data_IF_811276342701
#
_entry.id   IF_811276342701
#
_cell.length_a   1.000
_cell.length_b   1.000
_cell.length_c   1.000
_cell.angle_alpha   90.00
_cell.angle_beta   90.00
_cell.angle_gamma   90.00
#
_symmetry.space_group_name_H-M   'P 1'
#
loop_
_entity.id
_entity.type
_entity.pdbx_description
1 polymer ?
#
# COMPACT_ATOMS: atom_id res chain seq x y z
N UNK A 1 59.57 58.42 -6.38
CA UNK A 1 59.46 57.59 -7.28
C UNK A 1 59.57 56.62 -6.86
N UNK A 2 57.84 56.06 -7.08
CA UNK A 2 57.09 54.76 -7.05
C UNK A 2 58.19 53.46 -7.10
N UNK A 3 58.09 52.58 -5.83
CA UNK A 3 58.23 51.47 -6.05
C UNK A 3 57.69 50.45 -4.87
N UNK A 4 56.03 50.35 -5.32
CA UNK A 4 55.43 49.57 -4.74
C UNK A 4 55.08 48.13 -5.53
N UNK A 5 56.30 47.31 -5.70
CA UNK A 5 56.55 45.55 -6.09
C UNK A 5 56.75 45.02 -5.47
N UNK A 6 56.57 44.29 -4.73
CA UNK A 6 56.97 43.05 -3.51
C UNK A 6 56.17 41.92 -3.43
N UNK A 7 54.45 42.35 -3.77
CA UNK A 7 53.80 41.29 -3.25
C UNK A 7 52.65 40.60 -4.05
N UNK A 8 53.46 40.59 -5.73
CA UNK A 8 51.95 40.23 -6.60
C UNK A 8 52.52 38.94 -7.08
N UNK A 9 54.01 38.58 -6.78
CA UNK A 9 54.55 37.16 -7.59
C UNK A 9 54.70 36.15 -6.40
N UNK A 10 54.52 36.25 -5.41
CA UNK A 10 54.03 34.80 -4.70
C UNK A 10 52.47 34.04 -4.64
N UNK A 11 51.50 35.16 -4.97
CA UNK A 11 50.13 34.51 -5.18
C UNK A 11 49.95 33.70 -6.33
N UNK A 12 50.29 34.25 -7.54
CA UNK A 12 50.69 33.88 -8.94
C UNK A 12 50.92 32.17 -9.10
N UNK A 13 52.11 32.10 -8.30
CA UNK A 13 52.65 30.68 -8.21
C UNK A 13 51.68 29.45 -7.21
N UNK A 14 51.29 30.37 -6.10
CA UNK A 14 49.98 29.18 -5.73
C UNK A 14 48.67 29.30 -6.09
N UNK A 15 48.85 30.30 -7.02
CA UNK A 15 47.27 29.69 -7.44
C UNK A 15 47.62 28.67 -8.97
N UNK A 16 48.83 28.62 -9.32
CA UNK A 16 48.82 27.92 -10.83
C UNK A 16 49.06 25.95 -10.54
N UNK A 17 49.59 26.19 -8.64
CA UNK A 17 49.57 24.77 -7.95
C UNK A 17 47.95 23.85 -7.48
N UNK A 18 46.82 24.88 -8.04
CA UNK A 18 45.46 24.62 -6.81
C UNK A 18 44.88 23.59 -8.51
N UNK A 19 45.47 23.87 -9.41
CA UNK A 19 44.63 23.42 -11.05
C UNK A 19 44.81 22.25 -11.05
N UNK A 20 46.22 21.64 -10.41
CA UNK A 20 46.42 20.15 -11.51
C UNK A 20 46.27 19.25 -10.03
N UNK A 21 45.24 19.24 -8.91
CA UNK A 21 44.73 18.62 -8.06
C UNK A 21 43.61 18.01 -8.97
N UNK A 22 44.36 16.97 -9.80
CA UNK A 22 43.15 15.92 -10.55
C UNK A 22 42.31 15.16 -9.73
N UNK A 23 41.57 14.98 -10.54
CA UNK A 23 40.11 13.76 -9.80
C UNK A 23 40.42 12.48 -9.68
N UNK A 24 40.55 12.59 -8.11
CA UNK A 24 41.00 11.03 -7.62
C UNK A 24 39.28 10.16 -8.00
N UNK A 25 39.22 9.18 -8.99
CA UNK A 25 38.66 8.48 -9.34
C UNK A 25 38.12 8.03 -7.94
N UNK A 26 37.11 8.60 -7.07
CA UNK A 26 36.17 7.58 -6.25
C UNK A 26 35.40 6.68 -6.95
N UNK A 27 35.96 5.13 -6.87
CA UNK A 27 35.31 4.61 -7.22
C UNK A 27 34.97 3.99 -5.91
N UNK A 28 32.99 4.10 -6.13
CA UNK A 28 32.43 3.42 -5.22
C UNK A 28 32.49 1.96 -4.90
N UNK A 29 33.15 1.88 -3.89
CA UNK A 29 33.26 0.28 -3.23
C UNK A 29 31.69 0.11 -3.15
N UNK A 30 31.13 -0.33 -4.07
CA UNK A 30 29.88 -1.13 -4.11
C UNK A 30 30.11 -2.53 -3.71
N UNK A 31 30.01 -2.82 -2.16
CA UNK A 31 30.13 -3.99 -1.49
C UNK A 31 28.46 -4.21 -1.60
N UNK A 32 27.74 -5.14 -2.05
CA UNK A 32 27.96 -6.53 -2.98
C UNK A 32 26.87 -6.78 -3.80
N UNK A 33 27.18 -8.05 -4.37
CA UNK A 33 26.46 -9.10 -3.86
C UNK A 33 26.65 -9.84 -4.18
N UNK A 34 26.61 -11.07 -3.41
CA UNK A 34 27.29 -12.52 -2.86
C UNK A 34 26.50 -13.76 -3.60
N UNK A 35 26.79 -14.06 -4.73
CA UNK A 35 26.33 -15.38 -5.23
C UNK A 35 25.04 -14.79 -5.69
N UNK A 36 24.15 -13.95 -5.45
CA UNK A 36 22.54 -13.14 -5.76
C UNK A 36 22.95 -11.89 -6.27
N UNK A 37 23.78 -12.11 -7.27
CA UNK A 37 23.35 -11.48 -8.41
C UNK A 37 22.32 -12.39 -9.26
N UNK A 38 20.64 -12.18 -8.18
CA UNK A 38 19.88 -12.58 -9.02
C UNK A 38 19.75 -11.58 -10.60
N UNK A 39 19.43 -12.39 -11.30
CA UNK A 39 18.99 -12.30 -12.92
C UNK A 39 18.03 -11.55 -12.95
N UNK A 40 17.29 -10.64 -12.11
CA UNK A 40 16.21 -9.82 -12.51
C UNK A 40 15.86 -9.08 -13.67
N UNK A 41 17.28 -8.99 -13.48
CA UNK A 41 17.02 -7.57 -15.39
C UNK A 41 17.60 -8.45 -16.75
N UNK A 42 17.82 -9.61 -16.68
CA UNK A 42 17.67 -10.30 -17.75
C UNK A 42 16.24 -11.11 -18.03
N UNK A 43 15.80 -11.09 -16.87
CA UNK A 43 14.20 -12.02 -16.50
C UNK A 43 13.34 -11.40 -17.89
N UNK A 44 13.10 -11.80 -19.29
CA UNK A 44 11.93 -11.82 -19.84
C UNK A 44 11.04 -10.89 -18.86
N UNK A 45 10.40 -9.85 -18.94
CA UNK A 45 8.98 -8.96 -18.65
C UNK A 45 7.88 -10.13 -18.67
N UNK A 46 7.92 -10.97 -17.73
CA UNK A 46 6.50 -11.88 -17.99
C UNK A 46 5.72 -10.56 -17.82
N UNK A 47 4.61 -10.53 -18.70
CA UNK A 47 3.08 -10.31 -18.66
C UNK A 47 2.96 -11.23 -17.55
N UNK A 48 2.41 -10.42 -16.20
CA UNK A 48 1.56 -11.30 -14.88
C UNK A 48 0.82 -11.93 -15.71
N UNK A 49 0.30 -12.85 -15.22
CA UNK A 49 -1.06 -13.79 -15.96
C UNK A 49 -2.06 -12.92 -15.07
N UNK A 50 -3.46 -12.77 -15.99
CA UNK A 50 -4.08 -11.76 -16.00
C UNK A 50 -4.84 -12.87 -13.78
N UNK A 51 -4.87 -13.36 -13.98
CA UNK A 51 -4.97 -14.71 -12.53
C UNK A 51 -4.24 -14.02 -11.21
N UNK A 52 -2.72 -14.09 -11.77
CA UNK A 52 -1.78 -12.89 -10.56
C UNK A 52 -2.43 -12.26 -10.95
N UNK A 53 -2.50 -11.18 -11.54
CA UNK A 53 -2.71 -9.66 -11.45
C UNK A 53 -4.03 -9.46 -10.66
N UNK A 54 -4.71 -10.11 -10.74
CA UNK A 54 -6.41 -10.02 -10.08
C UNK A 54 -6.17 -10.50 -8.73
N UNK A 55 -5.64 -11.33 -8.72
CA UNK A 55 -4.87 -12.39 -6.90
C UNK A 55 -4.26 -11.08 -5.97
N UNK A 56 -2.75 -10.14 -6.56
CA UNK A 56 -2.77 -9.38 -6.29
C UNK A 56 -3.47 -8.07 -6.40
N UNK A 57 -4.46 -7.69 -6.91
CA UNK A 57 -5.26 -6.50 -6.63
C UNK A 57 -6.10 -6.78 -5.33
N UNK A 58 -6.40 -7.96 -5.23
CA UNK A 58 -7.63 -8.04 -4.56
C UNK A 58 -6.98 -8.16 -3.16
N UNK A 59 -5.24 -9.04 -2.77
CA UNK A 59 -4.81 -8.71 -1.59
C UNK A 59 -4.59 -7.37 -1.52
N UNK A 60 -3.89 -6.42 -2.60
CA UNK A 60 -3.95 -5.35 -2.18
C UNK A 60 -5.12 -4.66 -1.65
N UNK A 61 -5.82 -4.13 -2.30
CA UNK A 61 -7.20 -3.84 -1.78
C UNK A 61 -7.32 -4.25 -0.25
N UNK A 62 -7.95 -5.72 -0.29
CA UNK A 62 -7.74 -5.92 1.28
C UNK A 62 -7.33 -5.33 2.26
N UNK A 63 -5.56 -5.42 2.18
CA UNK A 63 -4.78 -4.93 3.13
C UNK A 63 -4.91 -3.63 3.10
N UNK A 64 -4.92 -2.66 2.18
CA UNK A 64 -5.31 -1.45 2.47
C UNK A 64 -6.16 -1.21 3.23
N UNK A 65 -7.37 -1.27 2.70
CA UNK A 65 -8.82 -1.53 3.39
C UNK A 65 -8.53 -2.00 5.12
N UNK A 66 -7.48 -3.08 5.31
CA UNK A 66 -7.59 -3.13 6.88
C UNK A 66 -6.60 -2.04 7.49
N UNK A 67 -5.44 -1.05 6.77
CA UNK A 67 -4.90 -0.56 7.31
C UNK A 67 -5.60 0.69 7.33
N UNK A 68 -6.69 1.21 6.57
CA UNK A 68 -7.40 2.08 6.69
C UNK A 68 -8.07 2.07 7.31
N UNK A 69 -8.58 0.81 7.94
CA UNK A 69 -9.46 0.85 9.28
C UNK A 69 -9.31 0.79 10.32
N UNK A 70 -7.62 0.01 10.51
CA UNK A 70 -7.08 0.76 11.65
C UNK A 70 -6.81 2.31 12.08
N UNK A 71 -6.63 2.71 11.07
CA UNK A 71 -6.31 4.12 10.90
C UNK A 71 -7.63 5.04 10.93
N UNK A 72 -8.92 4.68 11.32
CA UNK A 72 -10.28 5.35 11.24
C UNK A 72 -10.70 5.66 10.29
N UNK A 73 -10.11 5.62 9.13
CA UNK A 73 -10.16 5.87 8.13
C UNK A 73 -11.80 4.87 7.13
N UNK A 74 -12.86 5.24 7.91
CA UNK A 74 -13.56 4.32 7.37
C UNK A 74 -14.12 4.53 5.92
N UNK A 75 -14.06 5.80 5.50
CA UNK A 75 -14.29 5.66 4.05
C UNK A 75 -13.50 5.06 2.82
N UNK A 76 -11.96 5.43 3.25
CA UNK A 76 -10.87 4.63 2.76
C UNK A 76 -11.10 2.47 2.85
N UNK A 77 -11.45 2.59 3.65
CA UNK A 77 -11.51 1.06 3.82
C UNK A 77 -12.47 0.63 3.35
N UNK A 78 -13.88 0.97 3.29
CA UNK A 78 -14.98 1.13 2.07
C UNK A 78 -14.32 1.03 1.22
N UNK A 79 -14.14 2.00 0.48
CA UNK A 79 -13.52 2.03 -0.78
C UNK A 79 -12.84 0.74 -1.60
N UNK A 80 -11.93 0.95 -0.47
CA UNK A 80 -10.76 -0.18 -0.16
C UNK A 80 -11.31 -2.07 -0.52
N UNK A 81 -12.64 -2.05 0.63
CA UNK A 81 -12.84 -3.73 0.48
C UNK A 81 -14.11 -3.81 -0.61
N UNK A 82 -14.61 -2.88 -0.76
CA UNK A 82 -15.23 -2.69 -1.98
C UNK A 82 -14.73 -3.42 -3.44
N UNK A 83 -13.89 -2.20 -3.66
CA UNK A 83 -12.57 -2.85 -4.67
C UNK A 83 -12.05 -4.32 -4.30
N UNK A 84 -11.66 -4.87 -3.53
CA UNK A 84 -11.78 -6.08 -3.12
C UNK A 84 -12.76 -7.32 -3.47
N UNK A 85 -14.05 -6.90 -2.90
CA UNK A 85 -15.25 -7.66 -3.00
C UNK A 85 -15.76 -7.99 -4.95
N UNK A 86 -15.35 -6.53 -4.78
CA UNK A 86 -15.32 -6.35 -7.08
C UNK A 86 -14.63 -7.95 -8.02
N UNK A 87 -13.49 -7.56 -7.17
CA UNK A 87 -13.13 -8.68 -7.96
C UNK A 87 -12.68 -10.18 -7.50
N UNK A 88 -13.05 -10.61 -5.99
CA UNK A 88 -13.48 -11.70 -5.99
C UNK A 88 -14.33 -12.85 -7.37
N UNK A 89 -13.97 -13.83 -7.18
CA UNK A 89 -14.62 -14.62 -8.18
C UNK A 89 -15.80 -14.90 -7.27
N UNK A 90 -15.74 -15.76 -6.01
CA UNK A 90 -16.59 -16.02 -4.67
C UNK A 90 -16.56 -15.41 -3.85
N UNK A 91 -17.88 -15.08 -3.18
CA UNK A 91 -18.34 -14.16 -2.41
C UNK A 91 -17.47 -14.36 -0.93
N UNK A 92 -16.25 -13.21 -0.07
CA UNK A 92 -15.40 -13.51 0.61
C UNK A 92 -16.62 -13.56 1.73
N UNK A 93 -17.05 -13.79 2.71
CA UNK A 93 -17.61 -14.10 4.06
C UNK A 93 -17.22 -12.90 5.27
N UNK A 94 -15.62 -12.87 4.88
CA UNK A 94 -15.28 -12.09 5.84
C UNK A 94 -15.06 -10.61 5.38
N UNK A 95 -14.94 -10.29 3.96
CA UNK A 95 -14.92 -8.89 3.43
C UNK A 95 -16.44 -8.30 3.92
N UNK A 96 -17.64 -9.35 3.04
CA UNK A 96 -19.06 -9.09 3.04
C UNK A 96 -19.00 -8.55 4.86
N UNK A 97 -18.58 -9.39 5.92
CA UNK A 97 -18.66 -8.96 7.14
C UNK A 97 -17.91 -7.66 7.55
N UNK A 98 -16.85 -7.44 6.97
CA UNK A 98 -16.51 -6.27 7.24
C UNK A 98 -17.41 -4.61 6.31
N UNK A 99 -17.48 -4.79 5.25
CA UNK A 99 -18.39 -3.69 4.63
C UNK A 99 -19.51 -3.70 5.25
N UNK A 100 -20.12 -4.80 6.02
CA UNK A 100 -21.55 -4.92 6.60
C UNK A 100 -21.05 -4.02 7.93
N UNK A 101 -20.47 -3.91 8.56
CA UNK A 101 -19.64 -3.24 9.63
C UNK A 101 -19.69 -2.01 9.32
N UNK A 102 -18.81 -1.43 7.96
CA UNK A 102 -18.78 -0.03 8.00
C UNK A 102 -20.12 0.61 7.86
N UNK A 103 -20.65 -0.38 6.75
CA UNK A 103 -21.80 0.54 6.56
C UNK A 103 -22.56 0.68 7.38
N UNK A 104 -23.00 -0.08 8.67
CA UNK A 104 -23.48 -0.05 10.11
C UNK A 104 -23.07 1.31 10.82
N UNK A 105 -21.67 1.46 10.89
CA UNK A 105 -20.92 2.67 11.25
C UNK A 105 -21.28 4.31 10.54
N UNK A 106 -22.01 4.14 8.83
CA UNK A 106 -22.01 5.17 8.10
C UNK A 106 -23.66 5.22 8.43
N UNK A 107 -24.45 4.26 9.14
CA UNK A 107 -25.56 4.21 9.01
C UNK A 107 -26.48 4.19 7.76
N UNK A 108 -26.11 3.18 6.64
CA UNK A 108 -26.20 2.84 5.92
C UNK A 108 -27.07 1.41 5.96
N UNK A 109 -27.93 1.76 6.57
CA UNK A 109 -28.32 0.02 6.98
C UNK A 109 -28.75 -0.70 6.36
N UNK A 110 -29.48 -0.53 5.30
CA UNK A 110 -30.13 -1.90 4.07
C UNK A 110 -28.91 -1.85 3.57
N UNK A 111 -27.51 -1.36 2.92
CA UNK A 111 -26.51 -1.67 2.59
C UNK A 111 -25.51 -2.67 3.74
N UNK A 112 -26.03 -2.28 5.13
CA UNK A 112 -25.21 -3.31 5.99
C UNK A 112 -25.82 -4.69 6.20
N UNK A 113 -27.18 -4.49 6.32
CA UNK A 113 -28.12 -6.08 5.74
C UNK A 113 -27.34 -6.60 4.56
N UNK A 114 -27.51 -6.38 3.91
CA UNK A 114 -27.21 -7.01 2.20
C UNK A 114 -25.93 -7.49 2.18
N UNK A 115 -25.06 -6.66 2.94
CA UNK A 115 -23.97 -7.62 3.17
C UNK A 115 -23.43 -8.28 3.95
N UNK A 116 -24.17 -8.46 5.57
CA UNK A 116 -24.12 -9.09 6.27
C UNK A 116 -24.65 -10.35 6.30
N UNK A 117 -25.76 -10.54 5.26
CA UNK A 117 -26.39 -11.36 4.87
C UNK A 117 -26.00 -12.63 3.87
N UNK A 118 -25.26 -11.72 2.79
CA UNK A 118 -24.20 -12.65 1.92
C UNK A 118 -22.75 -13.15 2.38
N UNK A 119 -22.42 -12.47 3.71
CA UNK A 119 -21.52 -13.34 4.98
C UNK A 119 -22.00 -14.82 5.34
N UNK A 120 -23.52 -14.25 6.30
CA UNK A 120 -24.04 -15.51 6.27
C UNK A 120 -24.62 -16.77 5.65
N UNK A 121 -24.54 -16.26 3.70
CA UNK A 121 -24.84 -17.19 3.09
C UNK A 121 -23.69 -18.44 2.88
N UNK A 122 -22.36 -18.12 2.86
CA UNK A 122 -21.48 -19.36 3.66
C UNK A 122 -20.85 -19.45 4.53
N UNK A 123 -21.09 -18.50 5.63
CA UNK A 123 -20.91 -18.86 7.00
C UNK A 123 -22.14 -19.00 7.82
N UNK A 124 -23.02 -19.71 7.34
CA UNK A 124 -24.54 -19.63 8.27
C UNK A 124 -24.63 -19.59 9.68
N UNK A 125 -23.31 -20.62 10.17
CA UNK A 125 -23.27 -20.49 11.68
C UNK A 125 -22.23 -20.08 12.63
N UNK A 126 -21.57 -18.86 11.83
CA UNK A 126 -20.96 -18.16 12.56
C UNK A 126 -21.10 -17.02 13.27
N UNK A 127 -20.95 -17.24 14.68
CA UNK A 127 -22.09 -16.79 15.78
C UNK A 127 -21.29 -15.13 15.86
N UNK A 128 -20.26 -14.99 15.01
CA UNK A 128 -19.98 -13.57 15.35
C UNK A 128 -20.77 -12.66 14.25
N UNK A 129 -20.78 -13.46 12.98
CA UNK A 129 -21.65 -12.60 11.78
C UNK A 129 -23.28 -12.16 12.25
N UNK A 130 -23.71 -13.56 12.74
CA UNK A 130 -25.19 -13.55 13.56
C UNK A 130 -25.42 -12.29 14.77
N UNK A 131 -24.29 -12.16 15.38
CA UNK A 131 -24.47 -10.99 16.29
C UNK A 131 -24.62 -9.33 15.49
N UNK A 132 -23.84 -9.49 14.30
CA UNK A 132 -23.54 -8.04 13.34
C UNK A 132 -24.59 -8.01 12.80
N UNK A 133 -25.24 -9.10 12.24
CA UNK A 133 -26.84 -9.13 11.92
C UNK A 133 -27.67 -8.69 13.03
N UNK A 134 -28.07 -9.42 13.81
CA UNK A 134 -28.96 -9.03 15.10
C UNK A 134 -28.48 -7.17 15.42
N UNK A 135 -27.78 -6.45 15.22
CA UNK A 135 -27.46 -5.66 15.60
C UNK A 135 -27.78 -4.54 14.74
N UNK A 136 -27.77 -5.14 13.39
CA UNK A 136 -28.41 -4.07 11.99
C UNK A 136 -29.47 -4.39 12.29
N UNK A 137 -30.41 -5.98 12.55
CA UNK A 137 -31.76 -5.39 12.47
C UNK A 137 -32.35 -4.62 13.58
N UNK A 138 -31.79 -4.38 14.89
CA UNK A 138 -31.96 -3.74 15.62
C UNK A 138 -32.09 -2.28 15.25
N UNK A 139 -30.87 -2.29 14.75
CA UNK A 139 -30.97 -0.35 14.08
C UNK A 139 -31.92 -0.26 12.70
N UNK A 140 -33.01 -1.44 12.28
CA UNK A 140 -33.44 -1.57 11.06
C UNK A 140 -34.99 -1.04 12.26
N UNK A 141 -34.80 -1.56 13.56
CA UNK A 141 -35.97 -1.77 13.52
C UNK A 141 -37.29 -3.14 13.31
N UNK A 142 -35.85 -3.97 12.69
CA UNK A 142 -36.57 -5.22 11.52
C UNK A 142 -36.57 -6.43 12.60
N UNK A 143 -37.88 -6.80 13.37
CA UNK A 143 -37.75 -7.78 14.44
C UNK A 143 -38.38 -9.19 13.53
N UNK A 144 -38.69 -9.15 12.24
CA UNK A 144 -39.35 -10.34 11.21
C UNK A 144 -37.85 -11.23 11.29
N UNK A 145 -36.89 -10.97 11.27
CA UNK A 145 -35.41 -11.87 10.93
C UNK A 145 -35.66 -13.23 11.83
#
# INVERSE_FOLDING_TARGET
>A
MKNTSRLVLPFFFIALSVLISGCTQHKPELSYPSQFEVEVHAAPEREMDLETDRRSQILHNFLAGQLSYVHDDFQGALNYFEAASDLLPEPSPQVHALLAELYLKEQNLEKARTQIEQALTVETENTSYRLLYAGILESLNDFSG
#
